data_IF_962140833138
#
_entry.id   IF_962140833138
#
_cell.length_a   1.000
_cell.length_b   1.000
_cell.length_c   1.000
_cell.angle_alpha   90.00
_cell.angle_beta   90.00
_cell.angle_gamma   90.00
#
_symmetry.space_group_name_H-M   'P 1'
#
loop_
_entity.id
_entity.type
_entity.pdbx_description
1 polymer ?
#
# COMPACT_ATOMS: atom_id res chain seq x y z
N UNK A 1 -3.54 2.36 11.38
CA UNK A 1 -2.56 1.44 10.79
C UNK A 1 -1.32 1.28 11.54
N UNK A 2 -0.89 2.17 12.32
CA UNK A 2 0.68 2.19 13.03
C UNK A 2 0.76 0.92 13.54
N UNK A 3 -0.08 0.49 14.68
CA UNK A 3 -0.27 -0.94 14.88
C UNK A 3 -0.12 -2.14 14.67
N UNK A 4 -0.04 -2.04 13.18
CA UNK A 4 0.03 -2.81 12.16
C UNK A 4 1.40 -3.11 11.65
N UNK A 5 2.52 -2.29 11.66
CA UNK A 5 3.92 -2.07 11.25
C UNK A 5 4.44 -3.03 12.64
N UNK A 6 5.92 -3.65 12.04
CA UNK A 6 6.59 -4.18 13.12
C UNK A 6 7.46 -2.61 13.58
N UNK A 7 7.47 -1.94 12.86
CA UNK A 7 8.46 -0.81 12.96
C UNK A 7 7.77 0.10 14.31
N UNK A 8 6.70 0.16 14.83
CA UNK A 8 5.97 0.70 15.97
C UNK A 8 6.42 -0.08 16.90
N UNK A 9 6.79 -1.30 16.71
CA UNK A 9 6.97 -2.04 18.48
C UNK A 9 7.92 -1.02 19.47
N UNK A 10 9.19 -0.72 18.61
CA UNK A 10 10.16 0.22 19.03
C UNK A 10 9.27 1.32 20.06
N UNK A 11 8.45 1.92 19.28
CA UNK A 11 7.54 3.24 19.79
C UNK A 11 6.53 2.61 21.25
N UNK A 12 6.21 1.61 21.11
CA UNK A 12 5.25 1.04 21.83
C UNK A 12 5.86 0.45 23.29
N UNK A 13 7.76 0.66 23.62
CA UNK A 13 7.81 0.73 24.70
C UNK A 13 8.06 1.72 25.71
N UNK A 14 7.96 3.02 25.14
CA UNK A 14 8.00 4.16 25.32
C UNK A 14 6.12 4.62 25.69
N UNK A 15 5.46 4.36 24.59
CA UNK A 15 4.46 5.00 24.53
C UNK A 15 3.17 4.00 25.48
N UNK A 16 3.07 2.77 25.38
CA UNK A 16 2.48 2.15 26.44
C UNK A 16 2.53 2.61 27.78
N UNK A 17 3.59 2.56 28.24
CA UNK A 17 4.21 3.18 30.02
C UNK A 17 3.71 4.80 30.01
N UNK A 18 3.71 5.18 29.16
CA UNK A 18 3.81 7.01 28.89
C UNK A 18 1.86 6.93 29.02
N UNK A 19 1.09 5.67 28.23
CA UNK A 19 -0.17 5.89 28.15
C UNK A 19 -0.88 4.63 28.87
N UNK A 20 -1.02 4.36 29.66
CA UNK A 20 -1.74 3.35 30.01
C UNK A 20 -2.98 2.72 29.81
N UNK A 21 -4.28 3.38 29.47
CA UNK A 21 -4.92 3.27 28.87
C UNK A 21 -5.25 3.13 27.36
N UNK A 22 -5.98 2.29 27.17
CA UNK A 22 -6.05 2.24 25.44
C UNK A 22 -6.89 2.70 24.65
N UNK A 23 -7.95 3.51 25.13
CA UNK A 23 -8.62 4.69 25.06
C UNK A 23 -7.44 5.94 24.61
N UNK A 24 -6.81 6.31 25.82
CA UNK A 24 -6.47 7.11 25.91
C UNK A 24 -4.80 7.23 24.63
N UNK A 25 -4.37 5.62 24.20
CA UNK A 25 -3.63 5.47 23.36
C UNK A 25 -4.28 5.83 22.12
N UNK A 26 -5.71 5.13 22.12
CA UNK A 26 -6.37 5.75 20.57
C UNK A 26 -6.42 7.42 20.33
N UNK A 27 -6.90 8.13 21.25
CA UNK A 27 -6.89 8.75 21.45
C UNK A 27 -5.72 10.68 20.73
N UNK A 28 -4.76 9.96 21.36
CA UNK A 28 -3.17 10.28 21.77
C UNK A 28 -2.70 10.19 20.03
N UNK A 29 -3.12 8.83 19.20
CA UNK A 29 -2.89 8.62 17.78
C UNK A 29 -3.30 9.09 17.20
N UNK A 30 -4.75 9.34 16.97
CA UNK A 30 -5.33 9.87 16.80
C UNK A 30 -5.02 11.59 16.50
N UNK A 31 -4.78 12.42 17.31
CA UNK A 31 -4.07 13.76 17.47
C UNK A 31 -2.88 13.52 16.96
N UNK A 32 -1.87 12.92 17.00
CA UNK A 32 -0.47 12.77 15.99
C UNK A 32 -0.85 12.50 15.01
N UNK A 33 -2.03 12.25 13.96
CA UNK A 33 -2.17 11.58 13.04
C UNK A 33 -3.01 13.07 12.39
N UNK A 34 -3.28 13.45 12.82
CA UNK A 34 -3.93 15.12 12.87
C UNK A 34 -2.67 15.93 12.32
N UNK A 35 -1.62 16.40 12.81
CA UNK A 35 -0.37 16.67 13.22
C UNK A 35 0.63 16.35 11.81
N UNK A 36 0.55 14.94 11.67
CA UNK A 36 0.99 14.77 10.25
C UNK A 36 0.71 14.87 9.31
N UNK A 37 -0.87 14.89 9.12
CA UNK A 37 -1.90 15.13 7.75
C UNK A 37 -1.37 16.38 7.08
N UNK A 38 -0.46 16.86 8.15
CA UNK A 38 -0.06 18.54 7.15
C UNK A 38 1.13 18.34 6.72
N UNK A 39 1.91 17.33 6.83
CA UNK A 39 3.19 17.30 6.53
C UNK A 39 3.94 16.20 5.59
N UNK A 40 2.49 15.06 5.76
CA UNK A 40 2.52 13.97 4.87
C UNK A 40 1.93 13.61 3.51
N UNK A 41 2.03 12.83 2.61
CA UNK A 41 1.49 12.60 1.72
C UNK A 41 -0.04 12.04 1.78
N UNK A 42 -0.40 11.55 3.02
CA UNK A 42 -1.74 10.97 3.36
C UNK A 42 -2.42 12.07 3.22
N UNK A 43 -2.50 13.41 4.18
CA UNK A 43 -2.90 14.20 3.90
C UNK A 43 -3.25 15.22 2.36
N UNK A 44 -2.67 14.68 1.34
CA UNK A 44 -2.69 15.16 0.75
C UNK A 44 -3.61 14.41 -0.93
N UNK A 45 -3.70 13.22 -0.58
CA UNK A 45 -3.65 12.30 -1.60
C UNK A 45 -4.92 12.68 -2.49
N UNK A 46 -5.94 13.11 -1.97
CA UNK A 46 -7.23 13.12 -2.71
C UNK A 46 -6.75 14.65 -3.66
N UNK A 47 -5.87 15.01 -3.15
CA UNK A 47 -5.62 16.51 -4.47
C UNK A 47 -4.26 16.11 -5.80
N UNK A 48 -4.02 14.61 -5.43
CA UNK A 48 -2.94 14.04 -6.67
C UNK A 48 -3.62 13.71 -7.68
N UNK A 49 -4.69 13.17 -7.52
CA UNK A 49 -4.74 13.07 -9.25
C UNK A 49 -6.76 13.79 -9.38
N UNK A 50 -7.66 13.48 -8.31
CA UNK A 50 -9.01 13.87 -9.14
C UNK A 50 -9.12 15.60 -8.55
N UNK A 51 -8.71 16.00 -7.65
CA UNK A 51 -9.01 17.55 -7.10
C UNK A 51 -7.70 18.40 -6.90
N UNK A 52 -6.64 19.11 -7.89
CA UNK A 52 -5.44 19.21 -7.60
C UNK A 52 -5.35 20.39 -7.36
N UNK A 53 -4.57 20.66 -6.38
CA UNK A 53 -4.77 22.37 -6.18
C UNK A 53 -4.72 23.89 -6.83
N UNK A 54 -5.25 24.82 -6.83
CA UNK A 54 -5.31 25.60 -7.79
C UNK A 54 -3.96 25.56 -8.91
N UNK A 55 -3.58 25.60 -9.64
CA UNK A 55 -1.81 25.68 -10.20
C UNK A 55 -1.19 24.65 -10.57
N UNK A 56 -2.18 23.63 -9.90
CA UNK A 56 -1.12 22.25 -10.06
C UNK A 56 -1.86 21.25 -11.17
N UNK A 57 -1.10 20.28 -11.79
CA UNK A 57 -1.42 19.71 -12.71
C UNK A 57 -1.96 18.55 -12.11
N UNK A 58 -3.07 17.72 -12.66
CA UNK A 58 -2.93 16.24 -12.46
C UNK A 58 -1.95 15.20 -12.36
N UNK A 59 -1.33 14.39 -11.51
CA UNK A 59 -0.47 13.62 -11.40
C UNK A 59 -0.95 12.04 -11.56
N UNK A 60 -0.24 11.23 -12.79
CA UNK A 60 -0.67 9.69 -12.46
C UNK A 60 0.34 9.43 -11.46
N UNK A 61 -0.50 8.57 -11.16
CA UNK A 61 0.69 7.15 -9.72
C UNK A 61 0.46 5.95 -10.02
N UNK A 62 1.58 5.16 -10.03
CA UNK A 62 1.64 3.66 -9.90
C UNK A 62 2.42 3.68 -8.60
N UNK A 63 1.09 2.70 -7.73
CA UNK A 63 1.10 2.14 -6.22
C UNK A 63 1.47 0.96 -6.77
N UNK A 64 3.02 0.55 -6.41
CA UNK A 64 3.72 -1.17 -6.04
C UNK A 64 3.80 -1.73 -4.71
N UNK A 65 2.97 -2.12 -4.50
CA UNK A 65 2.88 -2.99 -3.02
C UNK A 65 3.43 -4.24 -3.01
N UNK A 66 3.86 -4.62 -1.85
CA UNK A 66 4.27 -5.77 -1.36
C UNK A 66 2.97 -6.99 -0.61
N UNK A 67 2.66 -8.09 -1.09
CA UNK A 67 2.05 -8.69 -0.07
C UNK A 67 2.72 -9.26 0.67
N UNK A 68 2.46 -9.21 1.94
CA UNK A 68 2.44 -9.33 3.47
C UNK A 68 3.81 -8.18 3.94
N UNK A 69 4.15 -7.54 3.22
CA UNK A 69 4.80 -5.86 4.07
C UNK A 69 4.44 -6.25 5.34
N UNK A 70 5.85 -6.25 5.94
CA UNK A 70 5.78 -5.88 7.85
C UNK A 70 5.70 -4.68 8.50
N UNK A 71 6.56 -3.99 7.55
CA UNK A 71 6.83 -2.67 7.61
C UNK A 71 5.49 -1.52 7.53
N UNK A 72 5.21 -1.89 6.18
CA UNK A 72 4.28 -0.41 5.71
C UNK A 72 3.01 -1.29 5.35
N UNK A 73 2.08 -1.56 6.36
CA UNK A 73 0.65 -2.73 5.99
C UNK A 73 0.39 -2.53 4.23
N UNK A 74 -0.07 -3.27 3.54
CA UNK A 74 -1.13 -2.77 2.48
C UNK A 74 -2.05 -2.32 2.53
N UNK A 75 -2.88 -2.11 3.54
CA UNK A 75 -4.05 -1.55 4.03
C UNK A 75 -3.83 0.12 3.50
N UNK A 76 -2.39 0.61 4.07
CA UNK A 76 -2.71 2.08 3.74
C UNK A 76 -2.49 2.15 2.18
N UNK A 77 -2.07 1.43 1.60
CA UNK A 77 -2.04 1.87 0.27
C UNK A 77 -3.47 1.19 -0.69
N UNK A 78 -3.88 0.75 0.37
CA UNK A 78 -5.43 0.37 -0.26
C UNK A 78 -6.52 1.68 -0.18
N UNK A 79 -6.14 2.09 1.01
CA UNK A 79 -7.04 3.39 1.93
C UNK A 79 -6.39 4.59 0.62
N UNK A 80 -4.75 4.86 0.36
CA UNK A 80 -5.13 5.78 -0.34
C UNK A 80 -5.07 5.30 -2.16
N UNK A 81 -5.37 4.39 -2.26
CA UNK A 81 -5.56 3.85 -4.10
C UNK A 81 -7.15 4.40 -4.08
N UNK A 82 -7.81 3.94 -2.68
CA UNK A 82 -9.15 4.39 -2.81
C UNK A 82 -9.37 6.18 -2.86
N UNK A 83 -8.79 6.66 -2.27
CA UNK A 83 -8.96 8.26 -1.83
C UNK A 83 -8.61 8.62 -3.22
N UNK A 84 -7.05 8.70 -3.93
CA UNK A 84 -7.06 8.68 -5.23
C UNK A 84 -8.36 8.57 -6.25
N UNK A 85 -8.53 7.24 -6.28
CA UNK A 85 -10.02 6.77 -7.00
C UNK A 85 -9.08 6.19 -8.42
N UNK A 86 -8.06 5.44 -8.10
CA UNK A 86 -7.23 4.92 -9.01
C UNK A 86 -7.50 3.23 -8.72
N UNK A 87 -7.44 2.97 -10.36
CA UNK A 87 -7.95 1.60 -10.86
C UNK A 87 -6.47 0.72 -9.74
N UNK A 88 -6.76 -1.21 -9.86
CA UNK A 88 -6.11 -1.56 -9.23
C UNK A 88 -5.95 -2.96 -9.90
N UNK A 89 -4.95 -3.09 -10.59
CA UNK A 89 -4.57 -4.77 -11.40
C UNK A 89 -5.74 -5.77 -10.47
N UNK A 90 -6.30 -6.50 -11.31
CA UNK A 90 -6.96 -7.68 -10.81
C UNK A 90 -6.54 -9.03 -11.70
N UNK A 91 -6.55 -10.33 -11.10
CA UNK A 91 -6.87 -10.54 -9.93
C UNK A 91 -5.73 -9.91 -8.63
N UNK A 92 -6.25 -9.09 -7.50
CA UNK A 92 -5.32 -8.42 -6.86
C UNK A 92 -4.44 -9.19 -6.05
N UNK A 93 -5.21 -10.26 -5.61
CA UNK A 93 -3.88 -11.78 -4.88
C UNK A 93 -4.89 -12.93 -5.68
N UNK A 94 -3.96 -13.59 -4.96
CA UNK A 94 -4.57 -15.37 -5.22
C UNK A 94 -5.28 -15.43 -4.40
N UNK A 95 -6.39 -16.59 -4.86
CA UNK A 95 -7.39 -16.70 -4.09
C UNK A 95 -6.76 -17.69 -2.48
N UNK A 96 -7.97 -17.39 -1.82
CA UNK A 96 -7.24 -17.71 -0.16
C UNK A 96 -5.99 -16.87 0.11
N UNK A 97 -5.25 -16.13 -0.56
CA UNK A 97 -4.20 -15.62 0.08
C UNK A 97 -4.73 -14.17 0.93
N UNK A 98 -6.01 -13.26 -0.11
CA UNK A 98 -5.84 -12.51 1.15
C UNK A 98 -6.91 -12.53 2.24
N UNK A 99 -7.05 -11.56 3.28
CA UNK A 99 -7.16 -11.95 4.61
C UNK A 99 -8.32 -11.65 4.59
N UNK A 100 -9.51 -10.45 3.84
CA UNK A 100 -10.71 -9.72 3.61
C UNK A 100 -11.31 -10.58 2.51
N UNK A 101 -12.34 -10.64 2.53
CA UNK A 101 -13.54 -11.35 1.80
C UNK A 101 -13.58 -10.88 0.22
N UNK A 102 -13.32 -9.29 0.13
CA UNK A 102 -13.47 -9.11 -1.36
C UNK A 102 -12.06 -8.06 -1.48
N UNK A 103 -11.19 -8.77 -2.21
CA UNK A 103 -9.65 -8.49 -2.90
C UNK A 103 -10.35 -6.54 -3.51
N UNK A 104 -9.06 -5.65 -2.89
CA UNK A 104 -9.40 -4.27 -3.84
C UNK A 104 -10.89 -3.55 -4.05
N UNK A 105 -11.36 -3.94 -2.66
CA UNK A 105 -12.97 -3.73 -2.39
C UNK A 105 -13.04 -2.02 -2.75
N UNK A 106 -14.01 -1.60 -3.67
CA UNK A 106 -14.32 -0.46 -4.33
C UNK A 106 -13.27 0.54 -5.05
N UNK A 107 -12.18 -0.43 -5.87
CA UNK A 107 -11.62 -0.21 -6.57
C UNK A 107 -11.53 -0.80 -8.50
N UNK A 108 -12.08 0.01 -9.17
CA UNK A 108 -11.85 -0.67 -10.52
C UNK A 108 -10.75 -1.33 -11.11
N UNK A 109 -11.18 -2.01 -11.99
CA UNK A 109 -9.97 -3.26 -13.07
C UNK A 109 -9.64 -1.98 -13.43
N UNK A 110 -8.07 -2.14 -13.52
CA UNK A 110 -7.00 -1.73 -14.60
C UNK A 110 -6.92 -2.73 -16.10
N UNK A 111 -7.49 -1.70 -17.12
CA UNK A 111 -7.71 -1.89 -18.36
C UNK A 111 -6.11 -1.88 -18.93
N UNK A 112 -5.13 -2.59 -19.37
CA UNK A 112 -3.76 -2.93 -19.95
C UNK A 112 -3.90 -2.70 -22.03
N UNK A 113 -2.76 -1.88 -22.24
CA UNK A 113 -2.32 -0.86 -21.88
C UNK A 113 -3.02 0.12 -21.20
N UNK A 114 -2.80 1.04 -20.01
CA UNK A 114 -3.19 2.19 -19.85
C UNK A 114 -1.94 3.26 -19.76
N UNK A 115 -2.65 4.55 -19.76
CA UNK A 115 -1.78 5.98 -19.70
C UNK A 115 -2.59 6.53 -18.02
N UNK A 116 -3.48 5.98 -17.02
CA UNK A 116 -3.88 6.36 -16.15
C UNK A 116 -2.87 5.34 -14.64
N UNK A 117 -3.30 6.34 -13.72
CA UNK A 117 -2.67 5.71 -12.66
C UNK A 117 -3.21 3.99 -12.23
N UNK A 118 -2.81 3.76 -11.13
CA UNK A 118 -2.99 2.04 -10.72
C UNK A 118 -2.05 1.62 -9.19
N UNK A 119 -2.95 0.70 -8.97
CA UNK A 119 -2.61 0.10 -7.70
C UNK A 119 -2.27 -1.59 -8.01
N UNK A 120 -0.92 -2.19 -7.83
CA UNK A 120 -0.61 -3.14 -7.94
C UNK A 120 -0.03 -4.22 -6.87
N UNK A 121 -0.59 -4.76 -6.48
CA UNK A 121 -0.01 -5.87 -5.44
C UNK A 121 0.89 -6.80 -6.18
N UNK A 122 2.02 -7.25 -5.49
CA UNK A 122 3.42 -8.16 -5.90
C UNK A 122 3.43 -9.09 -4.75
N UNK A 123 3.28 -10.33 -5.34
CA UNK A 123 3.19 -11.51 -4.04
C UNK A 123 4.74 -11.76 -4.45
N UNK A 124 5.77 -12.04 -3.49
CA UNK A 124 6.66 -13.10 -3.31
C UNK A 124 6.51 -14.39 -2.21
N UNK A 125 5.30 -14.94 -1.80
CA UNK A 125 5.29 -16.15 -1.42
C UNK A 125 4.76 -15.98 0.24
N UNK A 126 5.38 -14.40 0.69
CA UNK A 126 4.72 -14.41 1.66
C UNK A 126 3.96 -14.25 2.39
N UNK A 127 3.89 -14.72 3.43
CA UNK A 127 2.50 -14.65 4.77
C UNK A 127 1.53 -13.39 5.00
N UNK A 128 0.24 -13.99 4.24
CA UNK A 128 -0.75 -12.61 4.59
C UNK A 128 -0.70 -12.16 6.12
N UNK A 129 -0.79 -10.44 6.03
CA UNK A 129 -0.60 -9.91 7.22
C UNK A 129 -2.02 -9.95 7.80
N UNK A 130 -2.15 -10.04 9.11
CA UNK A 130 -3.19 -10.43 9.99
C UNK A 130 -4.29 -9.29 9.89
N UNK A 131 -5.57 -9.90 9.82
CA UNK A 131 -6.88 -8.78 9.99
C UNK A 131 -6.82 -7.93 10.84
N UNK A 132 -6.29 -8.65 11.95
CA UNK A 132 -6.60 -7.88 13.15
C UNK A 132 -5.56 -6.37 12.98
N UNK A 133 -5.76 -5.22 14.02
CA UNK A 133 -5.14 -4.42 13.66
C UNK A 133 -3.69 -4.26 15.16
N UNK A 134 -2.88 -5.44 14.31
CA UNK A 134 -1.61 -6.11 15.50
C UNK A 134 -0.58 -6.22 13.91
N UNK A 135 0.64 -5.74 14.65
CA UNK A 135 1.69 -6.52 13.82
C UNK A 135 1.74 -7.44 12.97
N UNK A 136 2.32 -8.08 12.16
CA UNK A 136 2.54 -9.45 11.58
C UNK A 136 3.85 -9.80 12.96
N UNK A 137 4.06 -11.20 12.79
CA UNK A 137 4.54 -11.86 13.55
C UNK A 137 4.73 -12.85 13.60
N UNK A 138 4.43 -13.26 11.77
CA UNK A 138 5.03 -14.90 11.00
C UNK A 138 5.44 -14.67 9.55
N UNK A 139 6.51 -15.27 9.38
CA UNK A 139 6.99 -15.24 7.87
C UNK A 139 8.62 -14.04 7.90
N UNK A 140 8.88 -14.00 7.07
CA UNK A 140 9.75 -12.84 6.31
C UNK A 140 8.95 -11.58 5.68
N UNK A 141 9.47 -10.41 5.92
CA UNK A 141 9.46 -9.63 5.50
C UNK A 141 9.42 -9.27 4.08
N UNK A 142 8.54 -8.78 3.25
CA UNK A 142 8.10 -8.60 1.36
C UNK A 142 8.75 -7.65 1.29
N UNK A 143 8.88 -6.72 2.52
CA UNK A 143 8.90 -5.22 2.18
C UNK A 143 9.71 -4.30 0.79
N UNK A 144 11.10 -4.81 1.04
CA UNK A 144 11.76 -4.96 -0.29
C UNK A 144 11.79 -5.56 -1.68
N UNK A 145 11.48 -7.02 -1.83
CA UNK A 145 10.82 -8.20 -2.45
C UNK A 145 10.60 -7.29 -3.92
N UNK A 146 9.29 -6.34 -4.32
CA UNK A 146 9.08 -5.57 -5.48
C UNK A 146 10.10 -4.64 -5.71
N UNK A 147 10.90 -3.79 -4.94
CA UNK A 147 11.72 -3.05 -5.33
C UNK A 147 12.85 -3.51 -6.25
N UNK A 148 13.53 -4.81 -5.76
CA UNK A 148 14.47 -5.73 -6.55
C UNK A 148 14.13 -6.50 -7.64
N UNK A 149 12.76 -6.50 -8.01
CA UNK A 149 12.23 -7.62 -8.91
C UNK A 149 12.55 -6.85 -10.23
N UNK A 150 12.77 -7.66 -11.68
CA UNK A 150 13.13 -7.22 -12.69
C UNK A 150 11.61 -6.40 -13.28
N UNK A 151 10.50 -7.26 -13.51
CA UNK A 151 9.31 -6.92 -14.26
C UNK A 151 8.87 -5.57 -12.94
N UNK A 152 9.07 -5.47 -11.88
CA UNK A 152 8.42 -4.65 -11.64
C UNK A 152 9.19 -3.46 -11.58
N UNK A 153 11.04 -3.18 -11.45
CA UNK A 153 11.47 -2.26 -12.69
C UNK A 153 10.89 -1.58 -13.83
N UNK A 154 10.72 -2.66 -14.96
CA UNK A 154 10.41 -2.74 -15.88
C UNK A 154 8.75 -1.70 -16.27
N UNK A 155 8.23 -2.46 -15.49
CA UNK A 155 6.31 -1.87 -15.24
C UNK A 155 6.71 0.08 -15.13
N UNK A 156 7.68 0.43 -13.81
CA UNK A 156 7.98 1.83 -13.31
C UNK A 156 9.03 2.32 -14.12
N UNK A 157 9.54 1.60 -15.14
CA UNK A 157 10.29 2.42 -16.29
C UNK A 157 9.54 2.64 -17.16
N UNK A 158 9.10 1.78 -17.89
CA UNK A 158 7.44 2.35 -18.62
C UNK A 158 6.66 3.29 -18.51
N UNK A 159 5.80 3.44 -17.17
CA UNK A 159 5.30 4.33 -16.28
C UNK A 159 5.98 5.29 -16.55
N UNK A 160 6.95 5.65 -15.88
CA UNK A 160 7.49 7.09 -15.80
C UNK A 160 8.47 7.25 -16.81
N UNK A 161 8.45 6.56 -18.39
CA UNK A 161 8.90 7.02 -19.51
C UNK A 161 8.26 7.46 -20.71
N UNK A 162 7.49 6.52 -20.56
CA UNK A 162 6.74 5.68 -21.70
C UNK A 162 5.56 6.47 -21.11
N UNK A 163 5.07 7.25 -20.26
CA UNK A 163 3.63 7.31 -19.86
C UNK A 163 3.06 6.13 -20.16
N UNK A 164 3.11 5.15 -19.92
CA UNK A 164 2.04 4.04 -19.71
C UNK A 164 2.77 2.72 -19.23
N UNK A 165 1.47 2.25 -18.28
CA UNK A 165 1.19 1.37 -17.58
C UNK A 165 0.97 -0.29 -18.48
N UNK A 166 2.02 -0.70 -18.54
CA UNK A 166 2.05 -2.09 -19.49
C UNK A 166 1.68 -3.44 -18.03
N UNK A 167 1.26 -4.17 -18.53
CA UNK A 167 1.08 -6.08 -17.96
C UNK A 167 1.97 -6.92 -18.23
N UNK A 168 2.17 -6.85 -16.89
CA UNK A 168 3.73 -8.09 -16.83
C UNK A 168 3.63 -9.37 -16.22
N UNK A 169 2.02 -9.01 -15.72
CA UNK A 169 1.29 -10.46 -15.01
C UNK A 169 0.48 -11.10 -16.28
N UNK A 170 0.68 -10.72 -16.95
CA UNK A 170 -0.25 -11.72 -18.20
C UNK A 170 -2.25 -11.93 -17.73
N UNK A 171 -2.53 -10.80 -17.08
CA UNK A 171 -3.84 -10.85 -16.27
C UNK A 171 -4.05 -11.76 -15.33
N UNK A 172 -2.65 -12.30 -15.15
CA UNK A 172 -3.10 -13.15 -13.70
C UNK A 172 -2.47 -12.40 -12.38
N UNK A 173 -2.31 -12.76 -11.13
CA UNK A 173 -1.65 -12.22 -10.18
C UNK A 173 -0.56 -11.86 -10.40
N UNK A 174 0.35 -10.61 -9.90
CA UNK A 174 1.59 -10.38 -9.80
C UNK A 174 2.13 -10.80 -9.13
N UNK A 175 3.53 -11.50 -8.94
CA UNK A 175 4.39 -12.22 -8.39
C UNK A 175 5.54 -11.45 -8.55
N UNK A 176 6.45 -11.52 -7.41
CA UNK A 176 8.00 -11.23 -7.21
C UNK A 176 8.81 -12.14 -6.49
N UNK A 177 10.31 -12.28 -6.84
CA UNK A 177 11.16 -12.93 -6.18
C UNK A 177 11.62 -12.48 -4.68
N UNK A 178 11.24 -13.63 -4.11
CA UNK A 178 11.80 -13.36 -2.09
C UNK A 178 13.26 -12.82 -2.40
N UNK A 179 13.56 -12.03 -1.53
CA UNK A 179 14.94 -11.62 -1.21
C UNK A 179 15.32 -12.17 0.22
N UNK A 180 16.03 -13.42 0.23
CA UNK A 180 16.58 -13.44 1.50
C UNK A 180 17.85 -12.33 2.05
#
# INVERSE_FOLDING_TARGET
LLPRSVDFDTYELAFIPAYPSDLDRTLVLGLIQMLWDRGEGAGYVQHVTADPYPGTEVKDVLLHVAFGDQQVTPLSALVEARTMGIAAHQPFAADGRWPEVEQAWGLDAVSYPSDGSAIIMWDSGMVAIPIENLAPREGDDSHEDPRADADVRRQKAAFLFDDTLIDLCGGAVCTADHRE
#
